data_IF_894359835002
#
_entry.id   IF_894359835002
#
_cell.length_a   1.000
_cell.length_b   1.000
_cell.length_c   1.000
_cell.angle_alpha   90.00
_cell.angle_beta   90.00
_cell.angle_gamma   90.00
#
_symmetry.space_group_name_H-M   'P 1'
#
loop_
_entity.id
_entity.type
_entity.pdbx_description
1 polymer ?
#
# COMPACT_ATOMS: atom_id res chain seq x y z
N UNK A 1 -11.74 38.71 50.05
CA UNK A 1 -11.34 38.30 48.62
C UNK A 1 -9.83 37.71 48.71
N UNK A 2 -9.21 37.78 49.41
CA UNK A 2 -8.05 36.98 48.90
C UNK A 2 -7.73 35.73 49.49
N UNK A 3 -8.79 35.19 50.57
CA UNK A 3 -9.27 33.50 50.85
C UNK A 3 -9.69 33.20 49.42
N UNK A 4 -10.28 33.62 48.31
CA UNK A 4 -11.00 32.71 46.99
C UNK A 4 -10.15 32.70 46.16
N UNK A 5 -9.30 33.82 46.14
CA UNK A 5 -7.64 34.09 44.79
C UNK A 5 -7.41 32.97 44.99
N UNK A 6 -6.91 32.61 46.26
CA UNK A 6 -5.72 31.56 46.60
C UNK A 6 -6.76 30.20 46.12
N UNK A 7 -7.67 30.21 46.35
CA UNK A 7 -8.53 28.77 45.95
C UNK A 7 -8.47 28.71 44.70
N UNK A 8 -8.54 30.02 43.96
CA UNK A 8 -8.90 29.29 42.59
C UNK A 8 -7.24 29.57 41.65
N UNK A 9 -6.32 29.87 42.41
CA UNK A 9 -5.14 29.75 41.89
C UNK A 9 -4.64 28.22 41.93
N UNK A 10 -5.15 27.86 43.38
CA UNK A 10 -4.85 26.20 43.56
C UNK A 10 -5.75 25.00 42.82
N UNK A 11 -6.85 25.73 42.51
CA UNK A 11 -7.43 25.06 41.82
C UNK A 11 -6.87 25.24 39.95
N UNK A 12 -6.52 26.43 39.12
CA UNK A 12 -5.66 26.31 38.58
C UNK A 12 -4.36 25.90 38.07
N UNK A 13 -3.64 25.40 39.60
CA UNK A 13 -2.43 24.40 39.47
C UNK A 13 -2.83 23.23 39.53
N UNK A 14 -4.14 22.57 39.69
CA UNK A 14 -4.59 21.31 39.25
C UNK A 14 -5.14 20.70 38.13
N UNK A 15 -4.81 21.67 37.22
CA UNK A 15 -5.20 21.62 35.61
C UNK A 15 -4.17 20.41 35.46
N UNK A 16 -4.27 19.46 35.96
CA UNK A 16 -3.56 17.83 35.49
C UNK A 16 -3.53 17.78 33.84
N UNK A 17 -2.51 18.07 33.99
CA UNK A 17 -2.06 17.69 32.20
C UNK A 17 -2.89 16.42 31.54
N UNK A 18 -3.79 16.89 31.22
CA UNK A 18 -4.85 15.92 30.15
C UNK A 18 -4.08 15.58 29.58
N UNK A 19 -3.15 14.01 29.53
CA UNK A 19 -2.52 13.16 28.56
C UNK A 19 -3.44 12.61 27.48
N UNK A 20 -3.92 13.47 26.91
CA UNK A 20 -5.14 12.94 25.64
C UNK A 20 -3.91 12.09 24.76
N UNK A 21 -4.13 11.25 24.98
CA UNK A 21 -3.63 9.86 23.77
C UNK A 21 -1.63 9.96 24.01
N UNK A 22 -1.18 9.11 24.00
CA UNK A 22 0.60 8.73 23.89
C UNK A 22 0.39 8.73 22.34
N UNK A 23 0.85 9.79 21.95
CA UNK A 23 1.42 9.83 20.43
C UNK A 23 2.45 9.21 20.25
N UNK A 24 2.72 8.11 19.52
CA UNK A 24 3.80 7.85 18.91
C UNK A 24 5.20 8.27 18.14
N UNK A 25 5.96 8.90 18.10
CA UNK A 25 6.95 9.57 17.84
C UNK A 25 7.88 8.98 16.94
N UNK A 26 8.36 9.46 15.86
CA UNK A 26 9.16 9.43 14.09
C UNK A 26 10.36 8.92 15.55
N UNK A 27 10.93 7.78 14.72
CA UNK A 27 12.02 7.38 15.17
C UNK A 27 13.39 8.52 14.95
N UNK A 28 14.63 9.04 15.56
CA UNK A 28 15.24 9.80 15.50
C UNK A 28 16.35 9.22 14.03
N UNK A 29 16.97 10.00 13.22
CA UNK A 29 17.51 9.64 12.07
C UNK A 29 19.13 8.82 12.76
N UNK A 30 19.35 7.98 11.92
CA UNK A 30 20.35 6.94 12.56
C UNK A 30 21.69 6.68 11.23
N UNK A 31 22.92 7.56 11.50
CA UNK A 31 23.43 7.38 10.17
C UNK A 31 24.72 6.53 10.92
N UNK A 32 25.00 5.39 12.12
CA UNK A 32 25.81 4.68 12.33
C UNK A 32 26.12 3.20 11.80
N UNK A 33 26.39 2.32 12.41
CA UNK A 33 26.79 1.33 11.83
C UNK A 33 25.49 0.20 12.75
N UNK A 34 24.32 -0.67 11.62
CA UNK A 34 23.52 -1.45 12.26
C UNK A 34 23.83 -2.67 11.90
N UNK A 35 23.90 -3.80 12.99
CA UNK A 35 24.12 -5.28 12.43
C UNK A 35 22.48 -6.19 12.61
N UNK A 36 22.43 -6.95 12.05
CA UNK A 36 21.41 -7.81 12.52
C UNK A 36 22.24 -9.16 12.22
N UNK A 37 22.36 -10.06 13.14
CA UNK A 37 22.88 -11.05 13.14
C UNK A 37 21.80 -12.45 13.68
N UNK A 38 22.42 -13.28 13.49
CA UNK A 38 21.85 -15.07 13.39
C UNK A 38 20.55 -14.90 12.89
N UNK A 39 20.34 -14.35 11.59
CA UNK A 39 19.24 -14.31 10.92
C UNK A 39 18.88 -15.32 10.09
N UNK A 40 17.45 -15.80 9.93
CA UNK A 40 16.95 -16.85 8.91
C UNK A 40 16.67 -15.20 7.52
N UNK A 41 17.05 -15.04 6.75
CA UNK A 41 16.84 -14.06 5.73
C UNK A 41 15.65 -14.21 4.87
N UNK A 42 15.05 -13.90 4.66
CA UNK A 42 14.02 -13.76 3.33
C UNK A 42 14.38 -12.72 2.48
N UNK A 43 14.87 -12.78 1.35
CA UNK A 43 15.63 -11.61 0.28
C UNK A 43 14.28 -10.78 0.02
N UNK A 44 13.29 -11.52 -0.48
CA UNK A 44 12.23 -11.18 -1.12
C UNK A 44 12.28 -11.22 -2.76
N UNK A 45 13.32 -11.85 -3.03
CA UNK A 45 13.57 -12.05 -4.12
C UNK A 45 13.30 -13.90 -5.04
N UNK A 46 13.30 -14.76 -3.90
CA UNK A 46 12.95 -16.27 -3.94
C UNK A 46 13.87 -16.97 -3.13
N UNK A 47 15.14 -16.34 -2.43
CA UNK A 47 16.13 -16.42 -1.94
C UNK A 47 15.72 -16.80 -0.44
N UNK A 48 16.55 -17.82 0.38
CA UNK A 48 16.57 -17.61 1.78
C UNK A 48 17.81 -17.73 2.30
N UNK A 49 18.54 -17.18 2.85
CA UNK A 49 19.98 -17.07 3.44
C UNK A 49 19.46 -17.46 5.36
N UNK A 50 20.65 -18.78 5.44
CA UNK A 50 20.71 -19.35 7.10
C UNK A 50 21.54 -18.78 7.54
N UNK A 51 21.45 -18.17 9.00
CA UNK A 51 22.39 -17.79 9.83
C UNK A 51 23.79 -16.93 8.83
N UNK A 52 22.83 -15.67 8.71
CA UNK A 52 23.50 -14.38 7.95
C UNK A 52 23.46 -13.43 9.11
N UNK A 53 24.58 -12.08 8.53
CA UNK A 53 24.32 -11.44 9.13
C UNK A 53 23.94 -9.80 8.72
N UNK A 54 23.20 -9.09 8.36
CA UNK A 54 23.16 -7.95 7.67
C UNK A 54 23.87 -6.66 8.51
N UNK A 55 24.47 -5.81 7.50
CA UNK A 55 25.11 -4.97 7.41
C UNK A 55 24.59 -3.53 7.02
N UNK A 56 23.85 -2.66 8.23
CA UNK A 56 23.13 -1.32 7.65
C UNK A 56 24.21 -0.43 7.81
N UNK A 57 24.07 0.72 6.56
CA UNK A 57 25.06 1.88 6.97
C UNK A 57 24.10 3.09 6.37
N UNK A 58 24.07 3.93 7.04
CA UNK A 58 22.98 5.71 6.46
C UNK A 58 22.06 4.90 6.12
N UNK A 59 21.02 4.16 6.52
CA UNK A 59 19.81 3.42 6.53
C UNK A 59 19.99 2.68 5.23
N UNK A 60 21.10 2.55 4.89
CA UNK A 60 21.19 1.30 3.28
C UNK A 60 21.64 0.22 3.83
N UNK A 61 21.20 -1.07 3.11
CA UNK A 61 21.88 -2.45 3.25
C UNK A 61 23.38 -2.62 2.50
N UNK A 62 23.65 -2.38 3.12
CA UNK A 62 25.52 -2.59 3.00
C UNK A 62 25.72 -3.90 2.12
N UNK A 63 25.58 -5.17 3.47
CA UNK A 63 26.05 -6.27 2.75
C UNK A 63 25.45 -7.25 4.05
N UNK A 64 24.94 -9.01 3.51
CA UNK A 64 24.20 -9.72 3.68
C UNK A 64 25.88 -11.09 3.80
N UNK A 65 25.68 -11.35 4.79
CA UNK A 65 26.80 -12.57 5.06
C UNK A 65 26.87 -13.55 6.62
N UNK A 66 27.06 -14.80 6.56
CA UNK A 66 27.56 -15.42 7.62
C UNK A 66 28.10 -14.62 8.48
N UNK A 67 29.02 -14.63 8.40
CA UNK A 67 30.73 -13.60 8.92
C UNK A 67 30.83 -12.50 8.40
N UNK A 68 30.72 -11.82 9.55
CA UNK A 68 30.68 -9.82 9.07
C UNK A 68 31.88 -9.42 10.15
N UNK A 69 32.79 -8.55 10.05
CA UNK A 69 33.67 -7.65 11.08
C UNK A 69 33.15 -6.93 11.36
N UNK A 70 32.84 -6.67 12.91
CA UNK A 70 31.89 -5.59 13.34
C UNK A 70 33.18 -5.02 14.06
N UNK A 71 32.96 -3.70 14.16
CA UNK A 71 34.23 -2.59 14.57
C UNK A 71 33.59 -2.84 16.10
N UNK A 72 34.77 -2.28 16.93
CA UNK A 72 34.05 -2.37 18.76
C UNK A 72 33.47 -1.16 18.85
N UNK A 73 33.39 -0.57 18.80
CA UNK A 73 32.84 0.85 18.80
C UNK A 73 31.99 2.08 17.95
N UNK A 74 30.91 1.91 18.42
CA UNK A 74 29.63 2.91 17.73
C UNK A 74 28.79 1.96 16.76
N UNK A 75 28.50 0.78 17.08
CA UNK A 75 27.71 0.07 16.13
C UNK A 75 26.44 -1.01 17.25
N UNK A 76 25.23 -0.41 16.64
CA UNK A 76 24.12 -1.22 17.05
C UNK A 76 24.10 -2.33 16.58
N UNK A 77 23.58 -3.51 17.36
CA UNK A 77 24.05 -4.76 17.12
C UNK A 77 22.67 -5.73 17.76
N UNK A 78 22.24 -6.40 16.56
CA UNK A 78 20.65 -6.97 17.42
C UNK A 78 20.73 -8.60 17.17
N UNK A 79 20.98 -9.15 18.07
CA UNK A 79 21.17 -10.21 17.34
C UNK A 79 19.56 -11.13 17.82
N UNK A 80 19.47 -11.65 16.85
CA UNK A 80 17.65 -12.03 16.96
C UNK A 80 17.81 -13.60 17.08
N UNK A 81 18.58 -14.21 17.04
CA UNK A 81 18.63 -15.61 17.17
C UNK A 81 18.27 -16.39 16.58
N UNK A 82 18.48 -16.86 15.38
CA UNK A 82 17.45 -17.31 14.64
C UNK A 82 16.10 -17.45 14.26
N UNK A 83 15.67 -15.59 14.48
CA UNK A 83 14.50 -15.55 14.05
C UNK A 83 14.19 -14.84 12.59
N UNK A 84 12.71 -14.92 11.78
CA UNK A 84 12.85 -14.67 10.42
C UNK A 84 13.54 -13.42 9.73
N UNK A 85 13.88 -12.99 9.03
CA UNK A 85 14.18 -11.29 8.31
C UNK A 85 13.45 -11.01 7.53
N UNK A 86 12.25 -10.72 7.17
CA UNK A 86 11.88 -9.89 6.11
C UNK A 86 11.54 -8.43 5.79
N UNK A 87 11.78 -8.40 3.78
CA UNK A 87 11.61 -7.22 3.84
C UNK A 87 10.16 -6.47 4.10
N UNK A 88 10.20 -5.03 4.49
CA UNK A 88 9.18 -4.32 5.30
C UNK A 88 8.04 -4.43 3.90
N UNK A 89 6.78 -4.94 4.47
CA UNK A 89 5.77 -5.54 3.67
C UNK A 89 5.28 -3.92 3.01
N UNK A 90 4.68 -3.56 2.01
CA UNK A 90 3.96 -2.38 1.21
C UNK A 90 2.44 -3.05 0.53
N UNK A 91 1.53 -1.90 1.54
CA UNK A 91 0.49 -1.98 0.79
C UNK A 91 0.46 -1.53 -0.32
N UNK A 92 -0.41 -2.10 -1.60
CA UNK A 92 -0.33 -0.82 -2.92
C UNK A 92 -1.47 -0.21 -3.25
N UNK A 93 -2.30 -0.46 -2.53
CA UNK A 93 -3.06 0.63 -2.57
C UNK A 93 -4.03 0.72 -0.98
N UNK A 94 -3.85 1.74 -0.56
CA UNK A 94 -4.75 2.44 0.62
C UNK A 94 -6.02 3.65 0.76
N UNK A 95 -6.36 3.66 1.91
CA UNK A 95 -6.70 5.00 2.48
C UNK A 95 -6.04 5.38 3.54
N UNK A 96 -5.38 4.76 3.69
CA UNK A 96 -4.36 4.70 5.02
C UNK A 96 -4.18 6.66 5.44
N UNK A 97 -4.49 7.23 6.36
CA UNK A 97 -4.33 8.36 6.49
C UNK A 97 -5.44 9.85 5.81
N UNK A 98 -6.47 9.07 5.05
CA UNK A 98 -7.34 9.92 4.22
C UNK A 98 -8.51 9.61 4.89
N UNK A 99 -8.62 8.80 5.72
CA UNK A 99 -9.90 8.46 6.58
C UNK A 99 -9.36 7.95 7.85
N UNK A 100 -9.98 8.26 9.07
CA UNK A 100 -10.16 8.08 10.66
C UNK A 100 -11.32 7.02 10.79
N UNK A 101 -12.46 7.90 10.69
CA UNK A 101 -13.93 7.24 11.10
C UNK A 101 -14.99 7.60 9.84
N UNK A 102 -15.05 6.06 9.38
CA UNK A 102 -15.70 6.24 8.27
C UNK A 102 -17.20 6.92 8.24
N UNK A 103 -17.66 7.14 9.36
CA UNK A 103 -19.17 7.65 9.62
C UNK A 103 -19.17 9.28 9.96
N UNK A 104 -17.76 9.67 9.82
CA UNK A 104 -17.46 11.26 10.74
C UNK A 104 -17.35 11.63 9.13
N UNK A 105 -18.32 12.62 8.07
CA UNK A 105 -17.36 12.91 6.76
C UNK A 105 -16.60 14.37 6.88
N UNK A 106 -16.56 15.10 8.54
CA UNK A 106 -15.08 15.74 8.45
C UNK A 106 -13.93 14.92 8.41
N UNK A 107 -13.74 13.29 8.63
CA UNK A 107 -12.11 12.62 8.27
C UNK A 107 -12.28 11.98 7.26
N UNK A 108 -12.94 12.26 6.02
CA UNK A 108 -12.99 11.51 4.97
C UNK A 108 -12.19 12.72 4.07
N UNK A 109 -11.36 12.41 3.45
CA UNK A 109 -10.24 13.15 2.49
C UNK A 109 -10.32 12.01 1.06
N UNK A 110 -10.36 11.04 1.02
CA UNK A 110 -10.09 10.83 -0.01
C UNK A 110 -10.88 10.85 -1.44
N UNK A 111 -11.91 11.67 -1.44
CA UNK A 111 -12.81 12.19 -2.82
C UNK A 111 -13.31 13.35 -3.00
N UNK A 112 -12.41 13.64 -4.17
CA UNK A 112 -13.41 14.92 -4.41
C UNK A 112 -14.30 14.99 -5.44
N UNK A 113 -15.12 16.25 -5.43
CA UNK A 113 -16.70 16.09 -6.18
C UNK A 113 -16.07 16.60 -7.82
N UNK A 114 -16.68 15.47 -8.43
CA UNK A 114 -16.74 15.61 -10.18
C UNK A 114 -15.79 14.40 -10.70
N UNK A 115 -15.96 13.84 -11.71
CA UNK A 115 -15.69 12.73 -12.55
C UNK A 115 -14.27 12.69 -12.96
N UNK A 116 -13.77 14.10 -13.45
CA UNK A 116 -12.58 14.64 -13.77
C UNK A 116 -11.17 15.25 -12.52
N UNK A 117 -10.43 14.10 -12.30
CA UNK A 117 -10.16 14.94 -10.94
C UNK A 117 -8.16 14.80 -10.93
N UNK A 118 -7.66 14.48 -12.40
CA UNK A 118 -6.50 14.28 -12.18
C UNK A 118 -5.29 14.90 -11.62
N UNK A 119 -5.47 16.44 -11.01
CA UNK A 119 -4.57 17.21 -10.49
C UNK A 119 -5.05 16.82 -8.91
N UNK A 120 -5.83 16.81 -8.46
CA UNK A 120 -5.79 16.15 -6.73
C UNK A 120 -4.71 14.88 -6.51
N UNK A 121 -3.91 15.44 -5.15
CA UNK A 121 -3.02 14.58 -4.90
C UNK A 121 -3.24 13.98 -3.44
N UNK A 122 -3.68 12.41 -3.72
CA UNK A 122 -3.73 12.03 -1.97
C UNK A 122 -2.83 12.72 -1.07
N UNK A 123 -0.97 12.74 -1.15
CA UNK A 123 -0.27 12.68 0.05
C UNK A 123 -0.67 13.99 0.49
N UNK A 124 -1.76 15.57 -0.05
CA UNK A 124 -1.52 16.58 0.67
C UNK A 124 -2.52 16.17 1.70
N UNK A 125 -3.41 15.42 1.49
CA UNK A 125 -4.42 15.51 2.64
C UNK A 125 -4.04 13.79 3.97
N UNK A 126 -2.59 13.45 3.31
CA UNK A 126 -2.03 12.23 4.15
C UNK A 126 -2.09 12.63 5.85
N UNK A 127 -2.60 12.14 6.78
CA UNK A 127 -2.38 12.54 8.20
C UNK A 127 -1.26 11.44 8.68
N UNK A 128 -0.23 11.78 9.05
CA UNK A 128 1.02 11.37 9.49
C UNK A 128 0.67 10.71 11.01
N UNK A 129 -0.29 11.08 11.93
CA UNK A 129 -0.64 10.99 13.00
C UNK A 129 -1.76 9.68 13.19
N UNK A 130 -2.22 9.23 12.09
CA UNK A 130 -3.57 8.25 12.01
C UNK A 130 -3.35 7.12 12.84
N UNK A 131 -3.81 7.02 13.25
CA UNK A 131 -3.78 5.55 14.82
C UNK A 131 -3.74 4.44 13.85
N UNK A 132 -4.44 3.79 12.95
CA UNK A 132 -4.18 3.05 11.88
C UNK A 132 -2.73 2.53 12.11
N UNK A 133 -1.84 3.63 11.08
CA UNK A 133 -0.46 3.51 10.68
C UNK A 133 -0.05 2.98 11.98
N UNK A 134 0.19 2.76 13.58
CA UNK A 134 0.45 2.06 14.54
C UNK A 134 0.33 0.44 14.30
N UNK A 135 -1.01 0.62 14.12
CA UNK A 135 -1.78 -0.71 13.93
C UNK A 135 -0.42 -1.50 12.93
N UNK A 136 -0.81 -0.73 11.55
CA UNK A 136 0.04 -1.40 10.42
C UNK A 136 1.32 -2.09 10.94
N UNK A 137 2.49 -0.91 11.20
CA UNK A 137 3.54 -1.07 11.42
C UNK A 137 3.97 -1.99 12.32
N UNK A 138 3.09 -2.36 13.09
CA UNK A 138 3.05 -3.68 14.50
C UNK A 138 2.69 -4.98 13.35
N UNK A 139 2.17 -4.74 12.43
CA UNK A 139 2.34 -6.38 11.59
C UNK A 139 3.19 -6.36 10.49
N UNK A 140 4.54 -5.49 10.90
CA UNK A 140 5.46 -5.76 9.82
C UNK A 140 5.43 -4.91 8.41
N UNK A 141 4.02 -3.67 8.18
CA UNK A 141 3.88 -3.10 6.70
C UNK A 141 4.52 -1.59 7.43
N UNK A 142 5.54 -1.27 6.59
CA UNK A 142 6.24 -0.32 6.42
C UNK A 142 6.33 0.60 5.07
N UNK A 143 5.61 0.23 4.36
CA UNK A 143 4.88 0.93 3.41
C UNK A 143 3.37 0.81 2.34
N UNK A 144 3.37 2.28 2.33
CA UNK A 144 1.59 2.22 1.61
C UNK A 144 1.53 3.31 0.21
N UNK A 145 0.79 2.60 -0.69
CA UNK A 145 0.39 3.83 -1.75
C UNK A 145 -0.79 4.41 -1.01
N UNK A 146 -0.68 5.53 -0.93
CA UNK A 146 -2.22 6.16 -0.60
C UNK A 146 -2.57 6.43 -1.94
N UNK A 147 -3.73 6.16 -1.72
CA UNK A 147 -4.54 6.31 -3.21
C UNK A 147 -5.63 6.84 -2.87
N UNK A 148 -6.35 8.05 -3.86
CA UNK A 148 -7.76 8.95 -3.88
C UNK A 148 -8.60 7.84 -4.48
N UNK A 149 -9.56 8.71 -4.28
CA UNK A 149 -11.02 7.38 -4.93
C UNK A 149 -12.28 8.55 -4.91
N UNK A 150 -13.65 7.63 -6.04
CA UNK A 150 -14.10 8.68 -5.98
C UNK A 150 -13.89 9.18 -7.83
N UNK A 151 -14.87 9.76 -8.17
CA UNK A 151 -15.50 10.00 -9.39
C UNK A 151 -14.78 9.02 -10.92
N UNK A 152 -14.38 9.81 -12.04
CA UNK A 152 -13.92 8.48 -12.93
C UNK A 152 -12.35 8.33 -13.03
N UNK A 153 -11.76 9.73 -12.76
CA UNK A 153 -10.05 9.84 -12.60
C UNK A 153 -10.08 10.42 -11.74
N UNK A 154 -9.61 9.62 -10.22
CA UNK A 154 -9.88 10.27 -8.98
C UNK A 154 -8.97 11.21 -8.36
N UNK A 155 -7.39 11.22 -9.26
CA UNK A 155 -5.93 11.67 -8.85
C UNK A 155 -4.93 11.26 -8.85
N UNK A 156 -4.09 11.68 -8.10
CA UNK A 156 -2.51 10.91 -8.34
C UNK A 156 -2.43 10.14 -6.52
N UNK A 157 -2.10 9.03 -7.00
CA UNK A 157 -1.29 8.43 -5.54
C UNK A 157 0.21 8.74 -5.41
N UNK A 158 0.59 8.41 -4.22
CA UNK A 158 1.94 8.33 -3.92
C UNK A 158 2.23 7.27 -2.57
N UNK A 159 3.62 6.85 -2.90
CA UNK A 159 4.41 5.86 -1.98
C UNK A 159 4.59 6.13 -0.29
N UNK A 160 4.10 6.35 0.19
CA UNK A 160 4.64 6.52 2.17
C UNK A 160 5.15 5.84 2.67
N UNK A 161 6.11 5.68 3.57
CA UNK A 161 6.78 5.31 4.88
C UNK A 161 6.19 5.52 5.95
N UNK A 162 5.82 4.78 6.84
CA UNK A 162 4.79 4.59 7.97
C UNK A 162 5.72 5.37 9.49
N UNK A 163 6.92 5.88 9.49
CA UNK A 163 7.25 6.58 10.26
C UNK A 163 7.63 7.89 9.91
N UNK A 164 6.69 9.19 10.10
CA UNK A 164 7.21 10.27 9.54
C UNK A 164 6.54 11.16 10.35
N UNK A 165 6.81 12.40 10.10
CA UNK A 165 6.47 13.74 10.89
C UNK A 165 5.19 14.55 10.41
N UNK A 166 5.52 14.69 9.22
CA UNK A 166 4.63 15.41 7.95
C UNK A 166 4.42 14.17 6.95
N UNK A 167 3.53 15.17 5.82
CA UNK A 167 3.63 13.97 4.48
C UNK A 167 4.60 14.37 3.70
N UNK A 168 5.33 15.35 4.02
CA UNK A 168 6.64 15.54 3.19
C UNK A 168 7.99 14.48 3.38
N UNK A 169 7.90 14.25 4.91
CA UNK A 169 8.75 13.12 5.43
C UNK A 169 8.04 11.64 5.23
N UNK A 170 7.06 12.00 5.17
CA UNK A 170 6.16 10.56 4.69
C UNK A 170 6.89 10.08 3.16
N UNK A 171 7.15 11.15 2.18
CA UNK A 171 6.56 10.78 1.03
C UNK A 171 7.94 9.59 0.39
N UNK A 172 7.74 8.85 -0.10
CA UNK A 172 8.95 7.70 -0.55
C UNK A 172 8.83 7.82 -1.86
N UNK A 173 7.60 7.97 -2.47
CA UNK A 173 7.72 8.56 -4.02
C UNK A 173 6.44 9.50 -4.10
N UNK A 174 6.38 10.61 -4.47
CA UNK A 174 5.56 11.26 -4.80
C UNK A 174 4.22 11.18 -6.12
N UNK A 175 3.26 11.36 -6.36
CA UNK A 175 2.35 11.01 -7.50
C UNK A 175 2.86 9.66 -8.60
N UNK A 176 2.99 8.72 -8.04
CA UNK A 176 3.41 7.84 -8.79
C UNK A 176 2.68 6.76 -9.61
N UNK A 177 0.96 7.75 -9.96
CA UNK A 177 0.73 7.15 -10.45
C UNK A 177 -1.01 7.54 -10.39
N UNK A 178 -1.74 7.71 -11.68
CA UNK A 178 -3.08 8.33 -11.59
C UNK A 178 -4.31 7.27 -11.72
N UNK A 179 -5.55 7.03 -11.25
CA UNK A 179 -6.26 6.51 -10.17
C UNK A 179 -7.54 6.64 -11.88
N UNK A 180 -7.83 5.56 -12.20
CA UNK A 180 -9.27 5.79 -12.86
C UNK A 180 -10.10 4.61 -12.73
N UNK A 181 -11.10 4.81 -12.61
CA UNK A 181 -12.23 3.63 -12.23
C UNK A 181 -12.76 3.54 -13.50
N UNK A 182 -12.82 2.72 -13.89
CA UNK A 182 -13.48 1.80 -15.50
C UNK A 182 -14.94 1.82 -14.81
N UNK A 183 -15.97 2.23 -15.79
CA UNK A 183 -17.25 2.44 -15.83
C UNK A 183 -18.04 0.96 -16.18
N UNK A 184 -18.74 0.81 -15.47
CA UNK A 184 -19.09 -0.94 -14.76
C UNK A 184 -19.89 -1.57 -16.49
N UNK A 185 -19.42 -2.44 -17.19
CA UNK A 185 -19.67 -3.22 -18.05
C UNK A 185 -20.71 -4.51 -17.52
N UNK A 186 -20.83 -4.69 -16.24
CA UNK A 186 -21.13 -5.97 -16.06
C UNK A 186 -23.16 -5.61 -15.59
N UNK A 187 -23.65 -6.33 -16.61
CA UNK A 187 -25.22 -6.06 -16.28
C UNK A 187 -25.56 -7.04 -15.02
N UNK A 188 -25.45 -6.02 -14.06
CA UNK A 188 -26.69 -6.70 -12.57
C UNK A 188 -27.77 -6.60 -12.73
N UNK A 189 -28.76 -8.09 -12.81
CA UNK A 189 -29.87 -7.48 -12.83
C UNK A 189 -30.30 -6.95 -11.25
N UNK A 190 -31.37 -5.84 -11.37
CA UNK A 190 -31.84 -5.05 -10.25
C UNK A 190 -32.31 -6.41 -9.22
N UNK A 191 -31.81 -6.63 -7.85
CA UNK A 191 -32.22 -6.94 -7.05
C UNK A 191 -33.72 -7.59 -6.88
N UNK A 192 -34.31 -6.04 -7.49
CA UNK A 192 -35.79 -6.06 -6.85
C UNK A 192 -36.61 -5.92 -8.44
N UNK A 193 -36.15 -6.49 -8.89
CA UNK A 193 -36.98 -7.15 -10.23
C UNK A 193 -37.60 -5.65 -11.29
N UNK A 194 -37.35 -4.57 -10.45
CA UNK A 194 -38.08 -3.23 -11.78
C UNK A 194 -37.41 -2.94 -12.66
N UNK A 195 -37.20 -3.28 -13.82
CA UNK A 195 -36.89 -2.15 -15.46
C UNK A 195 -38.11 -1.23 -14.92
N UNK A 196 -37.58 0.05 -14.51
CA UNK A 196 -38.25 1.15 -14.77
C UNK A 196 -37.70 1.77 -16.52
N UNK A 197 -39.10 1.71 -17.52
CA UNK A 197 -38.96 1.83 -18.53
C UNK A 197 -38.25 3.17 -19.46
N UNK A 198 -37.87 3.99 -18.46
CA UNK A 198 -37.43 5.26 -18.48
C UNK A 198 -35.44 5.16 -18.27
N UNK A 199 -35.20 4.01 -17.83
CA UNK A 199 -33.65 4.05 -17.48
C UNK A 199 -33.01 3.76 -18.81
N UNK A 200 -32.06 5.24 -19.69
CA UNK A 200 -30.90 4.48 -20.55
C UNK A 200 -30.40 2.93 -20.11
N UNK A 201 -30.10 2.68 -21.68
CA UNK A 201 -28.85 1.31 -20.94
C UNK A 201 -27.74 1.76 -20.54
N UNK A 202 -27.48 0.83 -19.56
CA UNK A 202 -26.50 1.45 -18.42
C UNK A 202 -25.26 0.86 -19.14
N UNK A 203 -25.25 -0.36 -19.97
CA UNK A 203 -24.13 -0.43 -20.88
C UNK A 203 -23.52 0.70 -21.99
N UNK A 204 -24.77 1.45 -22.40
CA UNK A 204 -24.37 2.26 -23.22
C UNK A 204 -24.14 3.86 -22.52
N UNK A 205 -24.60 4.19 -21.61
CA UNK A 205 -23.93 5.39 -20.84
C UNK A 205 -22.24 4.84 -20.20
N UNK A 206 -21.89 3.67 -19.75
CA UNK A 206 -20.67 3.11 -19.81
C UNK A 206 -19.64 3.36 -20.80
N UNK A 207 -20.63 2.88 -21.94
CA UNK A 207 -19.63 2.87 -23.39
C UNK A 207 -19.60 4.71 -23.69
N UNK A 208 -20.33 5.25 -23.28
CA UNK A 208 -19.96 7.14 -23.44
C UNK A 208 -18.95 7.57 -22.43
N UNK A 209 -19.22 7.25 -21.10
CA UNK A 209 -18.18 7.64 -20.43
C UNK A 209 -16.48 7.03 -20.37
N UNK A 210 -16.76 5.87 -21.19
CA UNK A 210 -15.39 5.31 -21.68
C UNK A 210 -14.54 6.49 -23.26
N UNK A 211 -15.29 6.91 -23.81
CA UNK A 211 -15.14 7.26 -24.63
C UNK A 211 -15.10 9.22 -24.35
N UNK A 212 -15.90 9.28 -23.31
CA UNK A 212 -15.26 10.59 -22.97
C UNK A 212 -13.96 10.58 -22.26
N UNK A 213 -13.12 9.53 -21.65
CA UNK A 213 -11.57 9.37 -21.21
C UNK A 213 -11.22 8.95 -22.00
N UNK A 214 -11.24 8.43 -23.35
CA UNK A 214 -10.37 8.44 -23.83
C UNK A 214 -10.11 10.06 -24.42
N UNK A 215 -11.15 10.59 -24.66
CA UNK A 215 -11.10 12.00 -25.44
C UNK A 215 -10.46 12.95 -24.69
N UNK A 216 -10.50 12.73 -23.26
CA UNK A 216 -9.61 13.34 -22.01
C UNK A 216 -8.07 13.13 -22.45
N UNK A 217 -7.98 11.98 -22.58
CA UNK A 217 -6.70 11.67 -22.45
C UNK A 217 -5.82 12.20 -24.28
N UNK A 218 -6.97 12.25 -24.97
CA UNK A 218 -5.96 12.14 -26.51
C UNK A 218 -5.85 14.28 -26.51
N UNK A 219 -6.52 14.96 -25.42
CA UNK A 219 -6.54 16.26 -25.90
C UNK A 219 -4.94 16.52 -24.76
N UNK A 220 -5.24 15.78 -23.02
CA UNK A 220 -4.00 15.95 -22.79
C UNK A 220 -3.07 15.52 -23.86
N UNK A 221 -3.15 14.66 -24.12
CA UNK A 221 -2.05 13.91 -25.11
C UNK A 221 -1.44 14.96 -26.25
N UNK A 222 -2.62 15.51 -27.12
CA UNK A 222 -2.53 16.66 -27.81
C UNK A 222 -1.79 18.01 -27.25
N UNK A 223 -2.00 18.65 -26.05
CA UNK A 223 -1.82 19.48 -24.75
C UNK A 223 -0.14 19.14 -24.73
N UNK A 224 0.09 18.49 -24.58
CA UNK A 224 1.50 17.93 -24.08
C UNK A 224 2.72 18.00 -25.45
N UNK A 225 2.30 17.68 -26.86
CA UNK A 225 2.80 18.01 -27.62
C UNK A 225 3.33 19.24 -28.20
N UNK A 226 2.46 20.45 -27.78
CA UNK A 226 2.46 21.77 -27.64
C UNK A 226 3.52 22.20 -27.08
N UNK A 227 4.62 23.31 -28.05
CA UNK A 227 5.92 24.45 -27.69
C UNK A 227 5.80 24.80 -26.59
N UNK A 228 4.08 25.73 -27.00
CA UNK A 228 3.90 26.55 -25.91
C UNK A 228 1.98 26.74 -25.67
N UNK A 229 1.88 26.93 -24.50
CA UNK A 229 0.57 27.18 -23.92
C UNK A 229 0.16 28.49 -24.07
N UNK A 230 -1.15 28.84 -24.50
CA UNK A 230 -1.78 30.05 -24.27
C UNK A 230 -2.29 30.09 -22.69
N UNK A 231 -2.76 28.94 -21.99
CA UNK A 231 -2.93 29.10 -20.67
C UNK A 231 -2.39 27.64 -20.15
N UNK A 232 -2.46 27.85 -18.87
CA UNK A 232 -1.74 26.23 -18.05
C UNK A 232 -3.51 25.66 -18.12
N UNK A 233 -3.23 24.50 -18.49
CA UNK A 233 -4.57 23.07 -17.83
C UNK A 233 -4.29 22.00 -16.74
N UNK A 234 -4.41 22.76 -15.36
CA UNK A 234 -3.53 21.60 -14.26
C UNK A 234 -4.40 20.37 -15.01
N UNK A 235 -5.43 19.64 -15.48
CA UNK A 235 -5.92 18.38 -15.82
C UNK A 235 -4.54 17.38 -16.57
N UNK A 236 -4.45 18.75 -17.37
CA UNK A 236 -3.24 18.09 -18.40
C UNK A 236 -1.83 17.97 -18.41
N UNK A 237 -1.69 19.11 -17.24
CA UNK A 237 -0.35 18.71 -16.47
C UNK A 237 -0.33 17.69 -15.79
N UNK A 238 -1.39 17.46 -14.82
CA UNK A 238 -1.47 16.52 -13.79
C UNK A 238 -1.32 14.64 -14.67
N UNK A 239 -1.45 14.90 -15.48
CA UNK A 239 -1.07 13.34 -16.44
C UNK A 239 -0.34 13.03 -17.69
N UNK A 240 0.75 14.19 -17.39
CA UNK A 240 1.75 14.68 -18.42
C UNK A 240 2.42 13.01 -18.39
N UNK A 241 3.02 12.98 -16.70
CA UNK A 241 3.67 12.12 -16.09
C UNK A 241 3.09 10.08 -16.87
N UNK A 242 1.95 10.08 -17.57
CA UNK A 242 1.65 8.80 -18.11
C UNK A 242 2.53 8.75 -19.36
N UNK A 243 2.70 9.65 -20.66
CA UNK A 243 3.15 9.69 -21.72
C UNK A 243 4.47 10.00 -22.05
N UNK A 244 5.38 10.29 -20.76
CA UNK A 244 7.03 10.75 -20.84
C UNK A 244 7.28 8.88 -19.91
N UNK A 245 5.70 8.05 -19.17
CA UNK A 245 5.82 6.87 -18.33
C UNK A 245 6.84 7.51 -16.78
N UNK A 246 6.73 8.56 -16.58
CA UNK A 246 7.58 9.05 -14.98
C UNK A 246 6.18 8.25 -14.01
N UNK A 247 4.99 8.43 -14.25
CA UNK A 247 3.80 8.16 -13.98
C UNK A 247 3.03 6.64 -14.65
N UNK A 248 2.21 6.01 -13.70
CA UNK A 248 1.78 4.58 -14.48
C UNK A 248 0.21 4.82 -14.40
N UNK A 249 -0.33 4.58 -15.07
CA UNK A 249 -1.98 4.98 -14.72
C UNK A 249 -2.25 3.65 -14.27
N UNK A 250 -3.25 3.38 -13.45
CA UNK A 250 -3.79 2.27 -12.35
C UNK A 250 -5.24 2.29 -12.60
N UNK A 251 -5.97 1.09 -13.33
CA UNK A 251 -6.77 1.25 -13.59
C UNK A 251 -8.19 -0.10 -13.11
N UNK A 252 -8.83 0.60 -11.82
CA UNK A 252 -9.74 -0.14 -10.94
C UNK A 252 -10.81 -0.91 -11.93
N UNK A 253 -10.71 -2.52 -12.18
CA UNK A 253 -11.70 -2.68 -13.08
C UNK A 253 -10.98 -4.23 -12.70
N UNK A 254 -12.37 -5.10 -12.73
CA UNK A 254 -12.55 -6.59 -12.35
C UNK A 254 -12.34 -7.90 -13.12
N UNK A 255 -13.38 -7.35 -14.41
CA UNK A 255 -14.12 -8.07 -14.97
C UNK A 255 -13.49 -8.01 -16.47
N UNK A 256 -13.43 -8.89 -17.31
CA UNK A 256 -12.49 -9.26 -18.43
C UNK A 256 -12.82 -8.34 -19.46
N UNK A 257 -14.43 -7.88 -19.72
CA UNK A 257 -14.45 -6.91 -20.88
C UNK A 257 -13.70 -5.18 -20.05
N UNK A 258 -13.99 -4.99 -19.18
CA UNK A 258 -13.09 -3.50 -18.73
C UNK A 258 -11.88 -4.25 -18.75
N UNK A 259 -10.93 -5.36 -18.60
CA UNK A 259 -9.83 -5.30 -18.86
C UNK A 259 -9.44 -4.87 -19.82
N UNK A 260 -9.92 -5.58 -21.22
CA UNK A 260 -10.04 -5.62 -22.78
C UNK A 260 -9.69 -3.93 -22.99
N UNK A 261 -10.63 -3.26 -22.47
CA UNK A 261 -10.84 -1.20 -22.40
C UNK A 261 -9.47 -1.10 -21.98
N UNK A 262 -8.65 -0.87 -20.76
CA UNK A 262 -7.59 -1.05 -19.67
C UNK A 262 -6.26 -1.88 -21.14
N UNK A 263 -6.44 -2.36 -21.38
CA UNK A 263 -5.50 -2.70 -23.05
C UNK A 263 -5.54 -1.56 -24.06
N UNK A 264 -6.24 -1.05 -24.52
CA UNK A 264 -6.60 0.07 -25.45
C UNK A 264 -5.77 1.37 -24.80
N UNK A 265 -5.92 1.67 -23.60
CA UNK A 265 -4.91 2.72 -23.08
C UNK A 265 -3.24 2.24 -23.43
N UNK A 266 -2.83 1.00 -23.28
CA UNK A 266 -1.62 0.19 -23.66
C UNK A 266 -1.37 1.04 -25.61
N UNK A 267 -2.44 0.27 -26.06
CA UNK A 267 -2.31 0.29 -27.35
C UNK A 267 -2.19 2.08 -28.18
N UNK A 268 -3.64 2.49 -27.84
CA UNK A 268 -3.35 3.93 -28.29
C UNK A 268 -2.77 5.38 -28.02
N UNK A 269 -2.56 4.98 -26.25
CA UNK A 269 -1.58 6.05 -25.62
C UNK A 269 -0.14 5.48 -25.46
N UNK A 270 0.33 4.73 -25.67
CA UNK A 270 0.97 3.95 -24.96
C UNK A 270 1.70 3.88 -23.58
N UNK A 271 0.97 3.98 -22.78
CA UNK A 271 0.65 3.98 -21.34
C UNK A 271 1.31 3.03 -20.73
N UNK A 272 2.01 2.80 -19.45
CA UNK A 272 2.18 1.82 -18.73
C UNK A 272 1.04 1.92 -17.98
N UNK A 273 0.09 0.54 -18.22
CA UNK A 273 -1.22 0.62 -16.88
C UNK A 273 -0.86 -0.90 -15.85
N UNK A 274 -1.47 -0.52 -14.86
CA UNK A 274 -1.58 -1.52 -13.97
C UNK A 274 -3.35 -1.67 -13.63
N UNK A 275 -3.79 -3.21 -13.67
CA UNK A 275 -4.61 -3.46 -13.33
C UNK A 275 -5.44 -3.31 -11.73
N UNK A 276 -5.91 -2.73 -11.01
CA UNK A 276 -6.11 -2.93 -9.45
C UNK A 276 -7.60 -3.69 -9.56
N UNK A 277 -7.67 -4.66 -8.90
CA UNK A 277 -8.68 -5.46 -8.53
C UNK A 277 -8.24 -6.31 -9.19
N UNK A 278 -8.85 -6.58 -10.59
CA UNK A 278 -8.69 -8.11 -11.99
C UNK A 278 -9.02 -9.78 -11.65
N UNK A 279 -9.99 -9.37 -10.83
CA UNK A 279 -10.72 -10.80 -10.13
C UNK A 279 -10.82 -11.88 -11.52
N UNK A 280 -11.22 -11.64 -12.32
CA UNK A 280 -11.20 -12.16 -14.13
C UNK A 280 -9.60 -11.98 -14.59
N UNK A 281 -8.48 -11.61 -13.88
CA UNK A 281 -7.33 -11.42 -14.61
C UNK A 281 -6.74 -12.18 -15.33
N UNK A 282 -6.70 -13.70 -14.37
CA UNK A 282 -6.56 -15.15 -14.58
C UNK A 282 -7.25 -15.77 -16.18
N UNK A 283 -7.87 -15.35 -16.94
CA UNK A 283 -8.37 -15.56 -18.15
C UNK A 283 -7.71 -14.56 -19.07
N UNK A 284 -7.59 -13.65 -18.94
CA UNK A 284 -6.40 -12.40 -19.94
C UNK A 284 -4.68 -12.57 -19.08
N UNK A 285 -4.77 -13.71 -18.38
CA UNK A 285 -3.10 -13.18 -18.27
C UNK A 285 -1.82 -13.55 -19.56
N UNK A 286 -2.29 -14.32 -20.13
CA UNK A 286 -1.52 -14.31 -21.57
C UNK A 286 -1.27 -12.85 -22.23
N UNK A 287 -2.62 -12.43 -22.61
CA UNK A 287 -2.74 -10.51 -23.14
C UNK A 287 -2.46 -9.64 -22.13
N UNK A 288 -2.48 -9.59 -20.91
CA UNK A 288 -1.85 -8.74 -19.55
C UNK A 288 -0.16 -8.93 -19.76
N UNK A 289 0.65 -9.84 -19.94
CA UNK A 289 1.65 -10.47 -20.08
C UNK A 289 2.26 -9.94 -21.35
N UNK A 290 1.70 -10.36 -22.54
CA UNK A 290 2.36 -9.45 -23.57
C UNK A 290 2.15 -8.02 -23.64
N UNK A 291 1.33 -7.41 -23.24
CA UNK A 291 1.06 -6.10 -23.19
C UNK A 291 2.34 -5.18 -22.06
N UNK A 292 3.00 -5.87 -20.90
CA UNK A 292 3.33 -5.65 -20.09
C UNK A 292 2.37 -4.94 -18.74
N UNK A 293 1.27 -5.62 -18.87
CA UNK A 293 0.67 -5.01 -17.71
C UNK A 293 0.64 -5.79 -16.98
N UNK A 294 1.08 -5.29 -15.23
CA UNK A 294 0.54 -5.58 -13.86
C UNK A 294 -0.62 -5.58 -13.32
N UNK A 295 -0.52 -6.17 -12.43
CA UNK A 295 -2.19 -6.51 -11.74
C UNK A 295 -1.73 -6.03 -10.22
N UNK A 296 -2.65 -5.43 -9.56
CA UNK A 296 -3.04 -5.48 -8.00
C UNK A 296 -3.85 -6.12 -7.46
N UNK A 297 -3.76 -7.24 -6.86
CA UNK A 297 -4.84 -7.90 -6.44
C UNK A 297 -5.28 -7.72 -4.89
N UNK A 298 -6.77 -7.30 -4.90
CA UNK A 298 -7.59 -7.00 -3.74
C UNK A 298 -8.21 -8.16 -3.16
N UNK A 299 -8.08 -7.59 -1.83
CA UNK A 299 -8.81 -8.90 -0.96
C UNK A 299 -8.74 -10.28 -1.49
N UNK A 300 -7.89 -10.93 -0.98
CA UNK A 300 -8.00 -12.31 -1.58
C UNK A 300 -9.07 -13.51 -0.76
N UNK A 301 -9.90 -12.81 0.17
CA UNK A 301 -10.73 -13.17 1.19
C UNK A 301 -11.95 -12.86 0.38
N UNK A 302 -12.09 -12.84 -0.42
CA UNK A 302 -13.27 -12.51 -0.85
C UNK A 302 -14.27 -13.33 -1.80
N UNK A 303 -15.49 -13.07 -1.83
CA UNK A 303 -16.24 -14.06 -3.06
C UNK A 303 -15.96 -13.96 -4.82
N UNK A 304 -16.46 -14.70 -5.10
CA UNK A 304 -16.12 -14.70 -6.30
C UNK A 304 -17.27 -13.31 -7.66
N UNK A 305 -16.56 -13.16 -8.43
CA UNK A 305 -17.33 -12.20 -9.31
C UNK A 305 -18.10 -12.68 -9.57
N UNK A 306 -18.82 -13.86 -10.25
CA UNK A 306 -19.95 -14.59 -11.14
C UNK A 306 -20.28 -15.61 -10.38
N UNK A 307 -21.88 -16.01 -10.49
CA UNK A 307 -21.96 -16.78 -9.44
C UNK A 307 -21.65 -18.14 -9.96
N UNK A 308 -21.08 -18.86 -11.26
CA UNK A 308 -21.27 -19.59 -11.98
C UNK A 308 -19.33 -20.29 -11.60
N UNK A 309 -18.78 -18.93 -11.14
CA UNK A 309 -16.90 -19.33 -10.88
C UNK A 309 -16.74 -20.33 -9.64
N UNK A 310 -15.59 -20.90 -9.35
CA UNK A 310 -15.31 -21.47 -8.72
C UNK A 310 -14.90 -20.67 -7.46
N UNK A 311 -15.79 -21.17 -5.82
CA UNK A 311 -16.04 -20.55 -5.00
C UNK A 311 -15.00 -20.06 -4.58
N UNK A 312 -13.69 -20.83 -5.05
CA UNK A 312 -12.34 -20.72 -4.49
C UNK A 312 -10.80 -19.85 -5.61
N UNK A 313 -11.83 -19.42 -6.59
CA UNK A 313 -11.01 -18.45 -7.62
C UNK A 313 -10.71 -17.38 -6.99
N UNK A 314 -10.76 -16.80 -6.21
CA UNK A 314 -10.04 -15.60 -5.47
C UNK A 314 -8.69 -15.66 -4.86
N UNK A 315 -9.03 -17.08 -4.48
CA UNK A 315 -7.71 -17.73 -4.01
C UNK A 315 -6.87 -18.24 -5.26
N UNK A 316 -7.28 -18.54 -6.37
CA UNK A 316 -6.33 -19.12 -7.26
C UNK A 316 -5.69 -18.42 -8.13
N UNK A 317 -5.97 -17.37 -8.13
CA UNK A 317 -5.57 -15.94 -9.39
C UNK A 317 -4.29 -15.59 -9.70
N UNK A 318 -4.00 -15.45 -8.22
CA UNK A 318 -2.44 -15.07 -8.09
C UNK A 318 -1.97 -16.26 -8.40
N UNK A 319 -2.18 -17.01 -8.14
CA UNK A 319 -0.92 -18.82 -8.76
C UNK A 319 -1.24 -18.34 -10.48
N UNK A 320 -2.32 -18.01 -10.77
CA UNK A 320 -2.53 -18.74 -12.44
C UNK A 320 -1.53 -17.44 -13.18
N UNK A 321 -1.59 -16.02 -12.84
CA UNK A 321 -1.08 -14.86 -13.22
C UNK A 321 0.71 -14.96 -12.74
N UNK A 322 1.09 -15.89 -11.86
CA UNK A 322 2.37 -16.26 -11.45
C UNK A 322 2.93 -17.43 -12.38
N UNK A 323 1.63 -18.55 -13.15
CA UNK A 323 2.17 -19.25 -14.21
C UNK A 323 2.33 -19.04 -15.43
N UNK A 324 1.63 -17.66 -16.15
CA UNK A 324 1.54 -17.03 -16.21
C UNK A 324 2.80 -16.16 -16.89
N UNK A 325 3.77 -15.81 -15.90
CA UNK A 325 4.54 -14.50 -15.86
C UNK A 325 4.19 -13.17 -15.48
N UNK A 326 2.98 -13.46 -15.17
CA UNK A 326 2.44 -11.55 -15.03
C UNK A 326 3.08 -11.12 -13.95
N UNK A 327 3.47 -10.02 -13.62
CA UNK A 327 3.68 -9.08 -12.68
C UNK A 327 2.55 -9.02 -11.89
N UNK A 328 2.39 -8.97 -10.58
CA UNK A 328 1.22 -8.58 -9.81
C UNK A 328 1.96 -8.53 -8.58
N UNK A 329 1.16 -7.93 -7.75
CA UNK A 329 1.31 -7.86 -6.44
C UNK A 329 -0.34 -8.46 -5.72
N UNK A 330 -0.07 -8.66 -4.14
CA UNK A 330 -1.33 -8.63 -3.88
C UNK A 330 -1.59 -7.90 -2.33
N UNK A 331 -2.86 -7.03 -2.43
CA UNK A 331 -2.71 -6.07 -1.61
C UNK A 331 -4.19 -6.91 -0.78
N UNK A 332 -4.70 -5.59 0.25
CA UNK A 332 -5.99 -5.13 1.42
C UNK A 332 -6.46 -3.78 1.15
N UNK A 333 -7.26 -3.86 0.21
CA UNK A 333 -7.65 -2.18 0.36
C UNK A 333 -8.71 -1.92 1.37
N UNK A 334 -8.29 -1.18 2.17
CA UNK A 334 -8.87 -1.11 3.54
C UNK A 334 -8.24 0.51 4.12
N UNK A 335 -9.06 1.26 3.99
CA UNK A 335 -8.76 2.61 4.99
C UNK A 335 -8.59 1.91 6.48
N UNK A 336 -8.92 1.10 7.08
CA UNK A 336 -9.08 0.74 8.30
C UNK A 336 -7.78 0.27 8.81
N UNK A 337 -8.29 -0.58 9.78
CA UNK A 337 -6.92 -1.77 10.05
C UNK A 337 -6.53 -3.02 9.57
N UNK A 338 -7.65 -3.14 8.49
CA UNK A 338 -7.85 -4.67 8.04
C UNK A 338 -6.89 -4.31 7.10
N UNK A 339 -5.87 -3.74 6.68
CA UNK A 339 -4.64 -4.13 5.79
C UNK A 339 -3.70 -4.78 6.35
N UNK A 340 -3.50 -4.88 7.70
CA UNK A 340 -2.50 -5.50 8.82
C UNK A 340 -3.10 -7.25 8.16
N UNK A 341 -3.46 -7.38 7.43
CA UNK A 341 -3.81 -8.70 6.78
C UNK A 341 -3.51 -9.24 5.48
N UNK A 342 -2.10 -8.26 5.29
CA UNK A 342 -1.72 -8.15 4.26
C UNK A 342 -1.05 -9.49 4.32
N UNK A 343 -0.48 -9.55 5.23
CA UNK A 343 1.04 -10.88 5.12
C UNK A 343 -0.23 -12.32 5.24
N UNK A 344 -1.27 -12.55 5.84
CA UNK A 344 -2.05 -13.51 5.97
C UNK A 344 -2.72 -13.87 4.06
N UNK A 345 -2.84 -13.06 4.18
CA UNK A 345 -3.89 -12.52 2.35
C UNK A 345 -2.60 -13.39 1.70
N UNK A 346 -1.06 -13.25 1.64
CA UNK A 346 0.25 -14.11 0.71
C UNK A 346 -0.20 -15.31 1.30
N UNK A 347 -0.25 -15.56 2.70
CA UNK A 347 -0.25 -16.64 2.85
C UNK A 347 -1.48 -17.72 2.62
N UNK A 348 -2.93 -17.35 2.38
CA UNK A 348 -3.66 -17.96 1.83
C UNK A 348 -3.30 -18.23 0.24
N UNK A 349 -2.83 -17.23 -0.73
CA UNK A 349 -2.25 -17.73 -1.86
C UNK A 349 -1.35 -18.47 -1.88
N UNK A 350 -0.38 -18.89 -1.17
CA UNK A 350 0.91 -20.10 -0.69
C UNK A 350 -0.24 -21.09 -0.64
N UNK A 351 -1.21 -21.48 0.35
CA UNK A 351 -2.18 -22.26 0.27
C UNK A 351 -2.71 -22.65 -0.94
N UNK A 352 -2.89 -21.67 -2.00
CA UNK A 352 -3.99 -22.19 -3.42
C UNK A 352 -2.86 -22.20 -4.66
N UNK A 353 -1.31 -22.24 -4.51
CA UNK A 353 -0.75 -23.05 -5.30
C UNK A 353 0.85 -21.87 -5.90
N UNK A 354 1.06 -21.05 -4.63
CA UNK A 354 2.24 -20.12 -4.96
C UNK A 354 3.22 -20.80 -3.76
N UNK A 355 4.43 -21.06 -3.89
CA UNK A 355 5.47 -20.76 -3.27
C UNK A 355 5.30 -19.53 -2.42
N UNK A 356 5.85 -19.82 -0.95
CA UNK A 356 5.81 -18.98 0.54
C UNK A 356 6.93 -18.02 0.15
N UNK A 357 7.72 -18.21 -0.69
CA UNK A 357 8.62 -16.50 -0.90
C UNK A 357 8.13 -16.03 -2.56
N UNK A 358 7.29 -16.98 -2.98
CA UNK A 358 6.44 -16.15 -4.52
C UNK A 358 5.32 -15.23 -3.40
N UNK A 359 4.71 -15.58 -2.63
CA UNK A 359 3.60 -14.59 -1.55
C UNK A 359 4.26 -13.80 -1.39
N UNK A 360 5.44 -13.69 -0.26
CA UNK A 360 6.16 -12.91 0.27
C UNK A 360 6.56 -11.77 -1.34
N UNK A 361 7.34 -12.49 -1.69
CA UNK A 361 7.30 -11.37 -3.60
C UNK A 361 6.51 -10.75 -3.54
N UNK A 362 5.27 -11.14 -3.40
CA UNK A 362 3.73 -10.37 -4.18
C UNK A 362 3.51 -9.11 -2.97
N UNK A 363 3.73 -8.99 -1.74
CA UNK A 363 3.76 -8.04 -1.11
C UNK A 363 4.94 -7.46 -0.46
N UNK A 364 5.98 -7.20 -1.10
CA UNK A 364 7.30 -6.86 -0.92
C UNK A 364 7.98 -6.10 -2.64
N UNK A 365 8.38 -7.24 -3.24
CA UNK A 365 9.61 -6.97 -4.20
C UNK A 365 8.36 -6.17 -5.23
N UNK A 366 7.39 -7.44 -5.91
CA UNK A 366 6.58 -6.81 -6.38
C UNK A 366 5.89 -5.87 -6.78
N UNK A 367 5.23 -5.08 -5.34
CA UNK A 367 4.73 -4.22 -5.02
C UNK A 367 5.24 -2.97 -5.51
N UNK A 368 6.34 -3.14 -4.58
CA UNK A 368 7.66 -2.02 -4.93
C UNK A 368 7.74 -1.41 -6.34
N UNK A 369 8.43 -2.97 -7.28
CA UNK A 369 8.31 -2.14 -8.56
C UNK A 369 7.20 -2.10 -9.37
N UNK A 370 6.14 -2.37 -9.10
CA UNK A 370 4.57 -2.11 -9.33
C UNK A 370 4.62 -0.55 -9.20
N UNK A 371 4.72 -0.22 -7.93
CA UNK A 371 5.05 1.45 -7.58
C UNK A 371 5.84 2.04 -8.16
N UNK A 372 6.83 1.47 -8.73
CA UNK A 372 7.95 2.30 -8.98
C UNK A 372 9.12 2.81 -7.87
N UNK A 373 9.29 1.71 -6.94
CA UNK A 373 10.35 2.22 -5.80
C UNK A 373 10.97 0.86 -5.52
N UNK A 374 11.26 0.04 -6.63
CA UNK A 374 11.34 -1.63 -6.91
C UNK A 374 13.34 -1.29 -6.54
N UNK A 375 13.72 -0.48 -6.92
CA UNK A 375 15.34 0.00 -7.28
C UNK A 375 15.68 0.64 -5.42
N UNK A 376 14.67 0.94 -4.79
CA UNK A 376 15.23 1.56 -3.43
C UNK A 376 14.80 0.35 -2.31
N UNK A 377 13.60 -0.48 -2.36
CA UNK A 377 13.09 -1.30 -1.95
C UNK A 377 12.61 -2.36 -1.90
N UNK A 378 11.73 -3.34 -0.93
CA UNK A 378 10.86 -4.36 -1.49
C UNK A 378 11.81 -5.68 -1.59
N UNK A 379 13.09 -5.73 -1.16
CA UNK A 379 14.02 -6.51 -1.24
C UNK A 379 15.14 -6.61 -0.26
N UNK A 380 15.87 -7.54 0.55
CA UNK A 380 17.14 -6.99 1.13
C UNK A 380 18.19 -7.50 0.12
N UNK A 381 18.19 -6.03 -0.22
CA UNK A 381 19.69 -6.14 -1.31
C UNK A 381 20.42 -5.09 -1.10
N UNK A 382 21.89 -5.59 -1.12
CA UNK A 382 22.85 -4.32 -1.15
C UNK A 382 22.65 -2.78 -1.99
N UNK A 383 22.84 -1.97 -1.26
CA UNK A 383 22.04 -0.33 -2.33
C UNK A 383 20.82 -0.14 -1.66
N UNK A 384 19.87 -0.94 -1.62
CA UNK A 384 18.63 -1.01 -1.16
C UNK A 384 17.90 0.07 0.46
N UNK A 385 17.70 0.59 0.82
CA UNK A 385 16.91 1.33 1.87
C UNK A 385 16.49 -0.34 3.26
N UNK A 386 16.86 0.27 4.20
CA UNK A 386 17.17 -0.96 5.54
C UNK A 386 15.65 -0.55 5.73
N UNK A 387 14.58 -1.20 5.13
CA UNK A 387 13.34 -1.25 5.21
C UNK A 387 13.03 -2.82 5.95
N UNK A 388 13.31 -3.59 7.06
CA UNK A 388 13.35 -4.34 7.62
C UNK A 388 12.44 -5.15 8.47
N UNK A 389 11.97 -5.88 8.92
CA UNK A 389 10.81 -6.51 9.65
C UNK A 389 11.38 -8.20 10.22
N UNK A 390 11.49 -8.41 11.24
CA UNK A 390 12.05 -9.48 11.97
C UNK A 390 10.88 -10.31 12.70
N UNK A 391 10.37 -11.20 12.94
CA UNK A 391 9.62 -12.25 13.02
C UNK A 391 10.07 -13.20 13.75
N UNK A 392 9.57 -13.39 15.40
CA UNK A 392 9.62 -14.81 15.67
C UNK A 392 9.27 -16.31 14.68
N UNK A 393 8.36 -16.27 13.72
CA UNK A 393 8.52 -17.20 12.84
C UNK A 393 8.00 -16.61 11.73
N UNK A 394 7.09 -17.60 10.31
CA UNK A 394 6.70 -17.49 9.60
C UNK A 394 5.96 -15.71 9.30
N UNK A 395 6.28 -15.20 8.46
CA UNK A 395 4.99 -13.78 8.56
C UNK A 395 4.12 -14.27 7.76
N UNK A 396 4.23 -14.60 6.95
CA UNK A 396 2.73 -15.29 6.01
C UNK A 396 1.90 -16.52 7.05
N UNK A 397 2.03 -17.01 8.68
CA UNK A 397 0.88 -17.49 9.29
C UNK A 397 0.84 -16.69 10.56
N UNK A 398 -0.26 -16.54 10.43
CA UNK A 398 -1.10 -15.89 11.67
C UNK A 398 -0.39 -16.19 12.74
N UNK A 399 -0.37 -17.34 13.07
CA UNK A 399 0.02 -18.30 14.63
C UNK A 399 1.49 -17.69 14.88
N UNK A 400 2.35 -17.03 14.12
CA UNK A 400 3.52 -17.69 14.10
C UNK A 400 4.12 -16.07 13.75
N UNK A 401 3.16 -15.22 12.93
CA UNK A 401 3.86 -14.16 12.75
C UNK A 401 3.60 -12.95 14.08
N UNK A 402 4.74 -13.09 14.97
CA UNK A 402 5.06 -12.01 16.08
C UNK A 402 6.16 -11.09 15.63
N UNK A 403 5.91 -9.74 15.42
CA UNK A 403 6.78 -9.05 14.88
C UNK A 403 7.14 -8.63 16.01
N UNK A 404 8.82 -8.44 16.25
CA UNK A 404 9.52 -8.34 17.89
C UNK A 404 10.41 -7.14 17.57
N UNK A 405 10.92 -6.56 15.95
CA UNK A 405 11.76 -5.33 15.71
C UNK A 405 11.34 -5.25 13.96
N UNK A 406 11.19 -3.41 13.86
CA UNK A 406 11.28 -3.15 12.38
C UNK A 406 12.03 -1.98 12.37
N UNK A 407 12.52 -1.82 11.21
CA UNK A 407 13.37 -0.98 10.49
C UNK A 407 12.56 0.12 9.82
N UNK A 408 13.04 1.27 8.95
CA UNK A 408 12.59 2.46 8.26
C UNK A 408 14.14 2.80 8.34
N UNK A 409 14.47 2.27 6.87
CA UNK A 409 15.58 3.54 6.53
C UNK A 409 16.36 2.84 7.55
N UNK A 410 16.85 1.88 8.27
CA UNK A 410 18.05 1.58 9.21
C UNK A 410 17.21 2.30 11.01
N UNK A 411 16.60 3.16 10.53
CA UNK A 411 16.05 3.34 12.35
C UNK A 411 14.95 2.94 12.82
N UNK A 412 15.40 2.18 13.98
CA UNK A 412 14.11 1.04 14.39
C UNK A 412 12.92 1.60 15.40
N UNK A 413 12.31 1.33 14.78
CA UNK A 413 10.56 2.04 14.84
C UNK A 413 9.89 1.50 15.77
N UNK A 414 9.04 2.05 16.96
CA UNK A 414 8.50 1.79 17.70
C UNK A 414 7.14 0.92 17.13
N UNK A 415 6.81 0.22 17.88
CA UNK A 415 5.79 -0.95 17.25
C UNK A 415 4.43 -1.25 18.29
N UNK A 416 4.03 -0.06 19.08
CA UNK A 416 3.32 0.05 19.82
C UNK A 416 2.26 0.38 19.11
N UNK A 417 0.69 -0.42 19.62
CA UNK A 417 -0.37 0.20 19.07
C UNK A 417 -1.29 0.04 19.93
N UNK A 418 -2.48 0.75 19.41
CA UNK A 418 -3.80 0.50 20.40
C UNK A 418 -4.06 -0.52 20.88
N UNK A 419 -3.85 -2.04 20.23
CA UNK A 419 -4.11 -3.31 20.38
C UNK A 419 -3.60 -3.86 21.77
N UNK A 420 -2.08 -3.37 21.63
CA UNK A 420 -1.27 -3.72 22.63
C UNK A 420 -1.33 -3.11 23.89
N UNK A 421 -1.91 -1.79 23.71
CA UNK A 421 -1.65 -0.92 24.63
C UNK A 421 -3.25 -1.22 25.55
N UNK A 422 -3.80 -1.60 25.15
CA UNK A 422 -5.34 -2.03 25.79
C UNK A 422 -5.30 -3.32 26.01
N UNK A 423 -4.36 -4.34 25.41
CA UNK A 423 -3.86 -5.62 25.90
C UNK A 423 -3.28 -5.41 27.51
N UNK A 424 -2.25 -4.79 27.54
CA UNK A 424 -1.85 -5.09 28.66
C UNK A 424 -2.40 -3.76 29.83
N UNK A 425 -3.06 -2.95 29.51
CA UNK A 425 -4.28 -2.79 30.38
C UNK A 425 -4.78 -3.17 31.41
N UNK A 426 -5.63 -4.41 30.04
CA UNK A 426 -6.45 -5.63 30.60
C UNK A 426 -5.66 -6.59 31.66
N UNK A 427 -4.70 -7.08 30.85
CA UNK A 427 -3.79 -7.73 31.99
C UNK A 427 -3.21 -7.10 33.52
N UNK A 428 -3.21 -6.43 33.52
CA UNK A 428 -3.33 -5.55 34.94
C UNK A 428 -4.04 -5.35 35.82
N UNK A 429 -5.32 -5.17 34.69
CA UNK A 429 -6.58 -5.14 35.64
C UNK A 429 -7.00 -6.09 36.04
N UNK A 430 -6.85 -7.18 35.25
CA UNK A 430 -7.06 -8.80 36.01
C UNK A 430 -5.95 -9.45 36.79
N UNK A 431 -5.07 -9.22 37.07
CA UNK A 431 -3.94 -9.68 37.26
C UNK A 431 -3.01 -11.08 36.69
N UNK A 432 -3.65 -10.37 35.42
CA UNK A 432 -2.75 -12.12 34.33
C UNK A 432 -0.99 -11.50 34.13
N UNK A 433 -0.53 -12.96 34.75
CA UNK A 433 1.49 -12.53 34.57
C UNK A 433 1.60 -12.58 33.10
#
# INVERSE_FOLDING_TARGET
>A
MTRYIYRIIIALLFSTAVFAQETVYPAKPYAGLLFIKNAIVHVGNGQVLENVTIQVSNGKIVKIAPDLPMPMDDVKVFDVKGKHVYPGLILSGSLLGLVEVNSVRATIDHTEMGDFNPSIRSIVAYNTDSKVINTLRSNGILLANITPQGGVISGSSSVVQLDAWNYEDAAYKMDNGIHLNMPDLLLRPNAFGAQSPATPDPIKKSLGEIEAIKTFFREAQAYNNEAKHLATNLKYEAVKGLFNKSQKLFVHCDIVKEMLVAVDFVKEFGMDVVIVGGNESYQLAPLLKANNMAVILNQMHSLPTLADDDVDQPYKTAAALQKAGVLFAINDEDGQTRGRNLPFNAGTAAAYGLTKEQALQAITLNAAMILGVGGRTGSLEPGKDANIVVSEGDILDMRTSIITHAFIQGRLIDLTDKHKQLYERYKMKYGIK
#
